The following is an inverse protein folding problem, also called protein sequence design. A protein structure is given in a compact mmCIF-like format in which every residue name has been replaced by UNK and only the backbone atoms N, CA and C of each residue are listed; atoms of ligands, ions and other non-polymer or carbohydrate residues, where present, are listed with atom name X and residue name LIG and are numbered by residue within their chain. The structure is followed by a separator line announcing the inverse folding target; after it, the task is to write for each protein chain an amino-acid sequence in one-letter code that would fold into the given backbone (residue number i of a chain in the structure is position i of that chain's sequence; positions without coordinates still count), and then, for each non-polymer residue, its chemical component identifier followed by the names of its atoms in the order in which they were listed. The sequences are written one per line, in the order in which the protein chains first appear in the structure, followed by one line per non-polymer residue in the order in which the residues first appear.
data_IF_359594722674
#
_entry.id   IF_359594722674
#
_cell.length_a   1.000
_cell.length_b   1.000
_cell.length_c   1.000
_cell.angle_alpha   90.00
_cell.angle_beta   90.00
_cell.angle_gamma   90.00
#
_symmetry.space_group_name_H-M   'P 1'
#
loop_
_entity.id
_entity.type
_entity.pdbx_description
1 polymer ?
#
# COMPACT_ATOMS: atom_id res chain seq x y z
N UNK A 1 13.02 -7.75 12.99
CA UNK A 1 12.88 -6.88 12.22
C UNK A 1 11.75 -5.74 12.29
N UNK A 2 10.48 -5.83 13.70
CA UNK A 2 9.30 -4.61 13.72
C UNK A 2 10.07 -3.52 14.01
N UNK A 3 10.98 -3.08 14.30
CA UNK A 3 11.92 -1.86 14.47
C UNK A 3 12.28 -0.90 13.35
N UNK A 4 12.20 -1.30 12.19
CA UNK A 4 12.99 -0.75 11.16
C UNK A 4 11.89 0.27 9.98
N UNK A 5 10.86 -0.46 10.00
CA UNK A 5 9.44 -0.11 9.42
C UNK A 5 9.37 1.41 10.04
N UNK A 6 8.57 1.71 11.21
CA UNK A 6 8.28 3.65 11.80
C UNK A 6 9.03 4.13 11.77
N UNK A 7 10.40 4.04 11.62
CA UNK A 7 11.89 4.61 10.98
C UNK A 7 11.72 5.48 9.65
N UNK A 8 11.72 4.44 9.04
CA UNK A 8 11.69 5.32 7.52
C UNK A 8 10.24 5.91 6.99
N UNK A 9 9.31 5.47 7.84
CA UNK A 9 7.88 6.19 7.39
C UNK A 9 8.23 7.63 8.13
N UNK A 10 8.56 7.59 9.22
CA UNK A 10 8.90 8.64 9.83
C UNK A 10 9.43 9.67 9.05
N UNK A 11 11.04 9.09 8.36
CA UNK A 11 11.88 9.86 7.63
C UNK A 11 11.38 10.53 6.42
N UNK A 12 10.20 10.06 5.86
CA UNK A 12 9.97 11.03 4.50
C UNK A 12 8.61 11.62 5.53
N UNK A 13 7.58 11.90 6.18
CA UNK A 13 7.10 12.46 7.07
C UNK A 13 7.53 13.84 7.15
N UNK A 14 8.60 13.31 7.90
CA UNK A 14 9.76 15.06 8.22
C UNK A 14 9.54 15.67 7.11
N UNK A 15 9.95 15.26 5.98
CA UNK A 15 10.37 15.84 4.68
C UNK A 15 8.87 16.68 4.43
N UNK A 16 7.57 16.44 4.80
CA UNK A 16 6.45 16.69 4.49
C UNK A 16 5.68 18.00 5.97
N UNK A 17 6.56 17.49 7.05
CA UNK A 17 5.97 18.67 8.26
C UNK A 17 6.82 19.63 8.17
N UNK A 18 7.88 20.16 7.26
CA UNK A 18 8.56 21.25 7.70
C UNK A 18 7.95 22.68 7.31
N UNK A 19 6.67 22.48 6.92
CA UNK A 19 5.33 23.88 6.49
C UNK A 19 4.48 24.06 8.29
N UNK A 20 4.62 23.23 9.14
CA UNK A 20 3.11 23.03 9.72
C UNK A 20 3.59 23.52 11.06
N UNK A 21 4.57 23.70 11.35
CA UNK A 21 5.16 24.20 12.67
C UNK A 21 5.23 26.17 12.59
N UNK A 22 4.57 26.59 13.28
CA UNK A 22 4.67 28.19 13.81
C UNK A 22 2.89 28.41 13.66
N UNK A 23 2.57 28.64 15.39
CA UNK A 23 2.23 29.78 16.31
C UNK A 23 0.74 29.27 16.87
N UNK A 24 1.26 28.57 18.32
CA UNK A 24 0.48 28.31 19.38
C UNK A 24 0.41 30.04 19.74
N UNK A 25 -0.49 30.81 19.74
CA UNK A 25 -0.69 31.99 20.87
C UNK A 25 -2.38 31.79 21.07
N UNK A 26 -2.82 32.30 22.02
CA UNK A 26 -3.97 33.30 22.72
C UNK A 26 -5.04 32.49 22.08
N UNK A 27 -5.73 31.66 23.50
CA UNK A 27 -7.40 32.36 23.73
C UNK A 27 -7.95 33.44 23.77
N UNK A 28 -8.90 33.24 21.97
CA UNK A 28 -9.88 34.64 22.85
C UNK A 28 -11.50 33.94 22.49
N UNK A 29 -11.66 33.83 23.20
CA UNK A 29 -14.00 33.06 22.93
C UNK A 29 -13.87 34.65 22.10
N UNK A 30 -14.72 34.32 21.23
CA UNK A 30 -15.28 34.57 20.20
C UNK A 30 -16.36 33.53 19.82
N UNK A 31 -18.12 33.99 20.23
CA UNK A 31 -18.97 33.77 19.66
C UNK A 31 -18.92 32.85 18.24
N UNK A 32 -19.88 31.60 18.56
CA UNK A 32 -19.88 30.53 17.71
C UNK A 32 -20.64 31.22 16.52
N UNK A 33 -20.68 31.91 15.19
CA UNK A 33 -21.06 32.69 14.69
C UNK A 33 -20.86 31.07 13.31
N UNK A 34 -22.84 30.69 13.68
CA UNK A 34 -22.41 29.53 12.22
C UNK A 34 -22.04 30.02 10.98
N UNK A 35 -21.27 29.75 10.60
CA UNK A 35 -20.72 29.85 8.67
C UNK A 35 -20.91 29.40 8.02
N UNK A 36 -22.11 29.50 7.32
CA UNK A 36 -22.56 28.56 6.30
C UNK A 36 -21.19 28.58 5.27
N UNK A 37 -21.50 27.08 4.64
CA UNK A 37 -20.60 26.66 3.44
C UNK A 37 -20.27 27.12 2.60
N UNK A 38 -19.12 28.08 2.14
CA UNK A 38 -18.72 28.63 1.01
C UNK A 38 -18.57 27.96 -0.09
N UNK A 39 -19.91 28.12 -1.19
CA UNK A 39 -20.01 27.07 -1.98
C UNK A 39 -18.64 27.32 -3.05
N UNK A 40 -18.14 28.34 -3.06
CA UNK A 40 -16.83 28.98 -4.45
C UNK A 40 -15.97 29.07 -3.76
N UNK A 41 -15.32 28.63 -3.87
CA UNK A 41 -13.28 29.16 -3.87
C UNK A 41 -12.45 29.47 -5.13
N UNK A 42 -12.01 30.42 -5.02
CA UNK A 42 -10.88 30.97 -6.42
C UNK A 42 -9.86 31.20 -5.88
N UNK A 43 -8.81 30.91 -6.13
CA UNK A 43 -7.20 30.61 -5.40
C UNK A 43 -6.19 31.11 -6.04
N UNK A 44 -5.44 32.13 -6.37
CA UNK A 44 -4.75 32.43 -7.46
C UNK A 44 -3.26 31.64 -6.44
N UNK A 45 -3.01 31.82 -4.83
CA UNK A 45 -2.02 31.37 -4.80
C UNK A 45 -2.44 31.49 -3.04
N UNK A 46 -1.41 30.95 -2.17
CA UNK A 46 -1.81 30.35 -0.72
C UNK A 46 -2.95 31.59 0.28
N UNK A 47 -2.28 33.00 -0.03
CA UNK A 47 -3.24 34.18 0.73
C UNK A 47 -4.00 35.05 -0.12
N UNK A 48 -3.94 34.50 -1.22
CA UNK A 48 -4.97 35.55 -2.66
C UNK A 48 -5.95 34.61 -3.00
N UNK A 49 -7.00 33.78 -1.86
CA UNK A 49 -8.15 33.16 -2.02
C UNK A 49 -9.06 33.98 -1.72
N UNK A 50 -10.23 33.95 -2.42
CA UNK A 50 -11.41 33.91 -2.25
C UNK A 50 -11.80 33.88 -0.58
N UNK A 51 -11.02 32.61 -0.03
CA UNK A 51 -11.35 31.87 1.37
C UNK A 51 -10.41 32.14 2.34
N UNK A 52 -9.94 33.01 3.34
CA UNK A 52 -9.08 32.55 4.20
C UNK A 52 -8.96 31.76 5.36
N UNK A 53 -7.71 30.83 4.94
CA UNK A 53 -6.94 29.59 5.65
C UNK A 53 -8.15 29.52 7.14
N UNK A 54 -8.86 30.39 7.29
CA UNK A 54 -8.80 29.83 9.29
C UNK A 54 -10.53 30.08 9.18
N UNK A 55 -11.19 29.65 7.97
CA UNK A 55 -12.39 29.51 7.86
C UNK A 55 -12.98 28.08 8.14
N UNK A 56 -13.76 27.46 9.46
CA UNK A 56 -13.93 26.55 9.70
C UNK A 56 -15.79 26.29 8.65
N UNK A 57 -15.01 26.42 7.36
CA UNK A 57 -16.00 26.09 6.18
C UNK A 57 -15.81 24.95 5.35
N UNK A 58 -16.86 24.02 4.57
CA UNK A 58 -16.28 23.42 3.82
C UNK A 58 -16.51 24.04 2.17
N UNK A 59 -15.34 23.98 1.13
CA UNK A 59 -15.43 24.39 0.27
C UNK A 59 -16.46 23.38 -0.88
N UNK A 60 -17.21 23.91 -2.03
CA UNK A 60 -18.07 22.43 -2.56
C UNK A 60 -17.30 22.38 -4.32
N UNK A 61 -16.69 24.13 -4.83
CA UNK A 61 -15.82 23.94 -5.89
C UNK A 61 -14.74 24.67 -6.02
N UNK A 62 -13.43 24.44 -6.31
CA UNK A 62 -12.65 24.96 -6.14
C UNK A 62 -11.90 25.26 -7.06
N UNK A 63 -10.92 26.54 -7.69
CA UNK A 63 -10.59 26.30 -8.96
C UNK A 63 -9.23 27.41 -8.62
N UNK A 64 -8.13 26.96 -9.00
CA UNK A 64 -7.16 27.33 -8.40
C UNK A 64 -5.59 26.92 -9.71
N UNK A 65 -4.68 27.96 -8.95
CA UNK A 65 -3.09 27.46 -9.42
C UNK A 65 -2.75 26.47 -7.95
N UNK A 66 -2.66 27.39 -7.08
CA UNK A 66 -2.60 27.19 -5.56
C UNK A 66 -3.19 27.24 -4.55
N UNK A 67 -4.15 26.09 -3.94
CA UNK A 67 -5.15 26.21 -2.96
C UNK A 67 -4.98 25.67 -1.63
N UNK A 68 -5.59 26.14 -0.85
CA UNK A 68 -5.33 25.80 0.27
C UNK A 68 -7.05 25.97 1.21
N UNK A 69 -7.21 24.74 1.56
CA UNK A 69 -8.43 24.56 2.21
C UNK A 69 -8.93 23.60 3.09
N UNK A 70 -9.99 24.41 4.35
CA UNK A 70 -10.22 23.37 5.17
C UNK A 70 -10.35 21.80 4.96
N UNK A 71 -11.74 21.98 3.96
CA UNK A 71 -12.41 20.80 3.82
C UNK A 71 -12.46 21.17 2.11
N UNK A 72 -12.69 20.38 1.49
CA UNK A 72 -13.65 19.80 0.15
C UNK A 72 -14.74 19.00 0.31
N UNK A 73 -15.76 19.13 -0.18
CA UNK A 73 -16.88 18.20 -0.13
C UNK A 73 -17.77 18.68 -1.80
N UNK A 74 -17.01 18.50 -2.87
CA UNK A 74 -16.93 18.59 -4.19
C UNK A 74 -16.33 18.77 -5.40
N UNK A 75 -16.10 19.67 -5.92
CA UNK A 75 -14.78 19.35 -6.96
C UNK A 75 -13.75 20.68 -6.61
N UNK A 76 -12.58 20.17 -6.76
CA UNK A 76 -11.70 21.17 -6.83
C UNK A 76 -10.34 21.08 -8.06
N UNK A 77 -10.18 22.09 -8.70
CA UNK A 77 -9.23 21.60 -9.97
C UNK A 77 -8.45 22.64 -9.96
N UNK A 78 -6.68 22.42 -9.77
CA UNK A 78 -5.98 23.41 -9.16
C UNK A 78 -4.58 22.58 -10.69
N UNK A 79 -4.04 23.59 -10.57
CA UNK A 79 -3.13 24.10 -12.03
C UNK A 79 -1.75 23.42 -11.33
N UNK A 80 -1.33 23.69 -9.97
CA UNK A 80 0.00 23.30 -9.73
C UNK A 80 -0.37 22.45 -8.17
N UNK A 81 -0.95 22.63 -7.18
CA UNK A 81 -1.34 21.88 -5.95
C UNK A 81 -2.41 22.67 -5.09
N UNK A 82 -2.66 21.56 -4.51
CA UNK A 82 -4.11 21.79 -3.08
C UNK A 82 -3.52 21.10 -2.20
N UNK A 83 -4.03 21.72 -1.34
CA UNK A 83 -3.99 21.29 0.37
C UNK A 83 -5.22 21.52 0.59
N UNK A 84 -5.71 20.05 1.56
CA UNK A 84 -6.72 20.12 2.36
C UNK A 84 -6.61 20.00 3.50
N UNK A 85 -6.46 20.45 4.82
CA UNK A 85 -6.17 20.63 5.49
C UNK A 85 -7.05 19.44 6.80
N UNK A 86 -8.25 18.93 6.29
CA UNK A 86 -8.85 17.92 7.32
C UNK A 86 -9.34 17.05 6.41
N UNK A 87 -10.70 17.00 5.77
CA UNK A 87 -11.28 15.75 4.69
C UNK A 87 -11.94 16.70 3.21
N UNK A 88 -11.65 15.67 2.62
CA UNK A 88 -11.63 15.80 1.47
C UNK A 88 -12.68 14.55 0.82
N UNK A 89 -13.66 15.05 0.11
CA UNK A 89 -15.13 14.44 0.01
C UNK A 89 -15.14 14.90 -1.66
N UNK A 90 -15.57 13.94 -2.75
CA UNK A 90 -15.52 14.34 -4.29
C UNK A 90 -14.49 13.74 -5.27
N UNK A 91 -14.38 15.20 -5.58
CA UNK A 91 -13.30 14.80 -6.88
C UNK A 91 -11.66 16.25 -7.06
N UNK A 92 -10.84 15.37 -6.64
CA UNK A 92 -9.55 16.68 -6.42
C UNK A 92 -8.78 16.30 -7.86
N UNK A 93 -8.75 17.55 -8.45
CA UNK A 93 -7.46 17.45 -9.80
C UNK A 93 -6.28 18.06 -10.13
N UNK A 94 -5.30 18.36 -9.71
CA UNK A 94 -3.95 19.21 -9.90
C UNK A 94 -2.87 18.83 -10.52
N UNK A 95 -2.26 19.46 -10.91
CA UNK A 95 -1.32 19.49 -12.05
C UNK A 95 0.25 18.77 -11.26
N UNK A 96 0.45 19.17 -10.17
CA UNK A 96 1.62 18.50 -9.33
C UNK A 96 1.20 17.77 -8.32
N UNK A 97 0.29 18.41 -6.98
CA UNK A 97 0.14 17.64 -6.06
C UNK A 97 -0.97 17.95 -4.90
N UNK A 98 -1.50 16.94 -4.40
CA UNK A 98 -2.79 17.28 -3.45
C UNK A 98 -1.76 16.44 -2.14
N UNK A 99 -2.30 16.99 -1.37
CA UNK A 99 -2.55 16.90 -0.03
C UNK A 99 -3.65 17.05 0.92
N UNK A 100 -3.79 16.30 1.31
CA UNK A 100 -5.18 15.99 2.57
C UNK A 100 -4.65 15.30 3.90
N UNK A 101 -5.08 16.45 4.67
CA UNK A 101 -4.33 16.59 6.16
C UNK A 101 -5.34 15.24 7.07
N UNK A 102 -6.55 14.87 6.81
CA UNK A 102 -7.21 13.77 6.90
C UNK A 102 -7.78 12.65 6.01
N UNK A 103 -9.15 12.15 6.09
CA UNK A 103 -9.29 11.33 5.02
C UNK A 103 -9.42 11.76 3.43
N UNK A 104 -9.44 10.84 2.74
CA UNK A 104 -10.40 11.60 1.12
C UNK A 104 -11.40 10.38 1.37
N UNK A 105 -12.24 10.63 0.35
CA UNK A 105 -13.55 9.73 0.01
C UNK A 105 -13.50 10.26 -1.58
N UNK A 106 -13.60 9.73 -2.34
CA UNK A 106 -14.09 9.68 -3.92
C UNK A 106 -12.60 9.05 -4.94
N UNK A 107 -12.67 10.65 -5.33
CA UNK A 107 -11.21 10.87 -6.68
C UNK A 107 -10.15 11.76 -6.36
N UNK A 108 -9.19 11.22 -6.69
CA UNK A 108 -7.73 12.55 -6.56
C UNK A 108 -6.88 12.16 -7.67
N UNK A 109 -6.44 12.96 -8.16
CA UNK A 109 -5.91 12.89 -9.58
C UNK A 109 -4.52 13.99 -9.02
N UNK A 110 -3.28 13.27 -9.59
CA UNK A 110 -2.12 14.59 -9.70
C UNK A 110 -1.25 14.02 -10.33
N UNK A 111 -0.51 15.09 -11.18
CA UNK A 111 0.79 14.79 -12.13
C UNK A 111 2.12 13.79 -11.29
N UNK A 112 2.34 14.26 -9.85
CA UNK A 112 3.37 14.08 -9.31
C UNK A 112 2.83 12.91 -7.87
N UNK A 113 2.70 13.70 -6.87
CA UNK A 113 1.92 13.23 -6.01
C UNK A 113 0.44 13.11 -5.24
N UNK A 114 -0.47 12.37 -4.55
CA UNK A 114 -1.15 12.54 -3.83
C UNK A 114 -0.54 11.92 -2.32
N UNK A 115 -0.96 12.55 -1.35
CA UNK A 115 -0.89 12.52 0.11
C UNK A 115 -1.51 12.38 1.17
N UNK A 116 -2.45 11.36 1.42
CA UNK A 116 -3.29 11.79 2.68
C UNK A 116 -3.02 11.26 3.98
N UNK A 117 -3.35 12.18 5.26
CA UNK A 117 -2.90 11.94 6.33
C UNK A 117 -3.63 10.60 7.10
N UNK A 118 -4.64 10.31 6.93
CA UNK A 118 -5.45 9.48 7.47
C UNK A 118 -5.54 8.62 6.56
N UNK A 119 -6.81 8.46 5.84
CA UNK A 119 -7.67 7.12 5.22
C UNK A 119 -8.32 7.48 3.52
N UNK A 120 -7.95 6.66 2.82
CA UNK A 120 -8.09 6.75 1.20
C UNK A 120 -9.34 6.07 1.39
N UNK A 121 -10.66 6.39 1.00
CA UNK A 121 -11.49 5.23 0.59
C UNK A 121 -12.12 5.80 -1.23
N UNK A 122 -12.19 5.18 -2.08
CA UNK A 122 -11.80 5.40 -3.54
C UNK A 122 -10.74 5.41 -4.77
N UNK A 123 -10.49 6.25 -5.46
CA UNK A 123 -9.76 6.38 -6.26
C UNK A 123 -8.18 7.33 -5.98
N UNK A 124 -7.47 7.02 -5.98
CA UNK A 124 -5.82 7.89 -6.30
C UNK A 124 -4.83 7.75 -7.68
N UNK A 125 -4.98 8.43 -8.07
CA UNK A 125 -4.33 8.33 -9.70
C UNK A 125 -2.34 9.33 -9.26
N UNK A 126 -1.63 8.98 -9.16
CA UNK A 126 -1.04 9.63 -9.06
C UNK A 126 0.66 9.77 -10.34
N UNK A 127 1.15 10.62 -10.62
CA UNK A 127 2.13 10.40 -11.69
C UNK A 127 3.53 9.55 -11.13
N UNK A 128 3.72 9.61 -9.56
CA UNK A 128 4.64 9.14 -9.06
C UNK A 128 4.33 8.37 -7.78
N UNK A 129 3.90 8.94 -6.58
CA UNK A 129 4.15 8.85 -5.59
C UNK A 129 2.65 8.79 -4.82
N UNK A 130 1.78 7.92 -4.59
CA UNK A 130 0.50 7.64 -3.87
C UNK A 130 0.71 7.67 -1.81
N UNK A 131 0.89 8.62 -1.10
CA UNK A 131 0.92 7.98 0.23
C UNK A 131 -0.45 8.11 1.50
N UNK A 132 -0.49 6.95 1.75
CA UNK A 132 -1.78 7.01 3.01
C UNK A 132 -1.44 6.50 4.49
N UNK A 133 -1.84 7.66 4.73
CA UNK A 133 -0.72 6.94 6.44
C UNK A 133 -1.48 6.00 7.34
N UNK A 134 -2.66 6.10 7.50
CA UNK A 134 -3.17 4.85 7.93
C UNK A 134 -3.77 3.43 6.93
N UNK A 135 -5.29 3.47 6.67
CA UNK A 135 -5.81 2.46 5.52
C UNK A 135 -6.35 3.56 4.14
N UNK A 136 -6.05 2.50 3.30
CA UNK A 136 -6.39 2.42 2.01
C UNK A 136 -7.69 1.88 1.22
N UNK A 137 -8.13 2.08 1.01
CA UNK A 137 -9.13 1.42 -0.06
C UNK A 137 -9.93 1.57 -0.75
N UNK A 138 -9.61 0.89 -2.57
CA UNK A 138 -9.87 1.14 -3.53
C UNK A 138 -9.24 0.96 -4.88
N UNK A 139 -8.67 1.35 -5.66
CA UNK A 139 -7.68 1.65 -6.22
C UNK A 139 -7.33 2.77 -6.52
N UNK A 140 -5.77 2.12 -6.37
CA UNK A 140 -4.28 3.10 -6.05
C UNK A 140 -3.68 2.85 -7.28
N UNK A 141 -3.39 3.92 -7.63
CA UNK A 141 -2.42 3.52 -9.14
C UNK A 141 -1.43 5.15 -9.00
N UNK A 142 0.06 4.79 -9.05
CA UNK A 142 0.90 5.60 -9.07
C UNK A 142 2.30 4.73 -10.05
N UNK A 143 3.13 6.05 -10.58
CA UNK A 143 4.07 5.72 -11.74
C UNK A 143 5.23 4.91 -11.12
N UNK A 144 5.21 5.25 -9.62
CA UNK A 144 6.54 4.51 -9.00
C UNK A 144 6.05 3.70 -8.00
N UNK A 145 5.41 3.97 -6.96
CA UNK A 145 5.55 3.99 -5.55
C UNK A 145 4.20 4.13 -5.05
N UNK A 146 3.52 3.12 -4.22
CA UNK A 146 2.22 3.36 -3.28
C UNK A 146 2.97 3.01 -2.13
N UNK A 147 2.36 3.93 -0.75
CA UNK A 147 2.58 3.42 0.12
C UNK A 147 1.21 3.68 1.26
N UNK A 148 0.93 2.83 1.99
CA UNK A 148 -0.27 2.24 2.82
C UNK A 148 0.67 2.00 4.30
N UNK A 149 0.45 3.18 5.38
CA UNK A 149 0.87 3.10 6.64
C UNK A 149 0.42 1.97 7.05
N UNK A 150 -0.85 1.49 7.35
CA UNK A 150 -1.15 0.44 8.41
C UNK A 150 -2.20 -1.19 7.22
N UNK A 151 -3.44 -0.82 6.63
CA UNK A 151 -4.22 -1.68 6.12
C UNK A 151 -4.07 -1.20 4.32
N UNK A 152 -4.07 -2.37 3.48
CA UNK A 152 -4.07 -1.78 2.12
C UNK A 152 -5.38 -2.99 1.63
N UNK A 153 -6.37 -2.41 0.95
CA UNK A 153 -7.83 -3.11 0.37
C UNK A 153 -7.78 -2.87 -0.92
N UNK A 154 -7.96 -3.90 -1.73
CA UNK A 154 -8.71 -3.12 -3.37
C UNK A 154 -7.43 -3.68 -4.44
N UNK A 155 -7.41 -2.46 -5.20
CA UNK A 155 -6.37 -2.58 -6.58
C UNK A 155 -5.00 -1.89 -5.81
N UNK A 156 -4.12 -1.96 -5.60
CA UNK A 156 -2.66 -1.13 -5.88
C UNK A 156 -1.87 -1.92 -6.90
N UNK A 157 -1.74 -0.55 -8.01
CA UNK A 157 -0.63 -0.64 -8.87
C UNK A 157 0.07 0.44 -8.64
N UNK A 158 1.44 -0.16 -8.72
CA UNK A 158 3.11 0.56 -8.69
C UNK A 158 3.89 0.14 -9.25
N UNK A 159 4.23 1.50 -10.21
CA UNK A 159 5.44 1.22 -11.44
C UNK A 159 6.61 0.55 -10.69
N UNK A 160 7.06 0.74 -9.26
CA UNK A 160 8.23 0.31 -8.87
C UNK A 160 7.65 -0.62 -7.71
N UNK A 161 6.97 -0.19 -6.50
CA UNK A 161 6.84 -0.74 -5.61
C UNK A 161 5.36 -0.39 -4.98
N UNK A 162 4.81 -1.51 -4.25
CA UNK A 162 3.74 -1.13 -3.17
C UNK A 162 3.75 -1.54 -1.94
N UNK A 163 3.70 -0.85 -1.19
CA UNK A 163 4.23 -1.11 0.34
C UNK A 163 2.92 -0.31 1.21
N UNK A 164 2.66 -1.89 2.16
CA UNK A 164 1.78 -1.55 3.36
C UNK A 164 2.46 -1.94 4.59
N UNK A 165 1.96 -1.19 5.09
CA UNK A 165 2.78 -1.73 6.91
C UNK A 165 2.04 -2.80 7.59
N UNK A 166 0.69 -3.13 7.57
CA UNK A 166 0.17 -3.84 8.16
C UNK A 166 -0.26 -5.21 7.06
N UNK A 167 -1.56 -5.56 7.02
CA UNK A 167 -2.62 -5.94 6.60
C UNK A 167 -2.90 -5.69 5.12
N UNK A 168 -2.94 -6.36 3.87
CA UNK A 168 -3.33 -6.12 2.57
C UNK A 168 -4.09 -6.88 2.10
N UNK A 169 -5.14 -7.01 0.87
CA UNK A 169 -6.27 -7.82 0.93
C UNK A 169 -6.77 -7.35 -0.94
N UNK A 170 -6.76 -8.36 -1.87
CA UNK A 170 -6.99 -8.28 -2.80
C UNK A 170 -6.05 -7.80 -3.94
N UNK A 171 -5.65 -7.35 -5.05
CA UNK A 171 -5.02 -7.53 -6.10
C UNK A 171 -3.40 -6.32 -5.83
N UNK A 172 -2.35 -6.76 -5.81
CA UNK A 172 -1.28 -5.63 -5.70
C UNK A 172 -0.51 -6.34 -7.08
N UNK A 173 -0.12 -5.06 -7.65
CA UNK A 173 0.80 -5.19 -8.91
C UNK A 173 1.95 -4.07 -9.12
N UNK A 174 2.88 -4.74 -9.23
CA UNK A 174 4.40 -3.62 -8.93
C UNK A 174 5.13 -4.36 -9.99
N UNK A 175 6.16 -3.31 -10.88
CA UNK A 175 7.47 -3.68 -11.32
C UNK A 175 8.42 -4.14 -10.35
N UNK A 176 8.65 -3.42 -9.60
CA UNK A 176 9.88 -4.14 -8.79
C UNK A 176 9.17 -5.40 -7.82
N UNK A 177 8.49 -4.75 -6.71
CA UNK A 177 8.24 -5.50 -5.49
C UNK A 177 6.79 -5.18 -5.00
N UNK A 178 6.01 -5.99 -4.27
CA UNK A 178 4.93 -5.69 -3.52
C UNK A 178 5.37 -6.44 -2.05
N UNK A 179 4.67 -5.29 -0.79
CA UNK A 179 5.67 -6.08 0.30
C UNK A 179 3.96 -5.65 0.98
N UNK A 180 3.78 -6.67 1.84
CA UNK A 180 3.02 -6.52 2.91
C UNK A 180 3.72 -6.62 4.46
N UNK A 181 3.51 -6.15 5.30
CA UNK A 181 3.90 -6.42 7.06
C UNK A 181 3.71 -7.42 7.19
N UNK A 182 2.26 -7.71 7.82
CA UNK A 182 1.40 -8.62 8.32
C UNK A 182 1.08 -9.67 6.77
N UNK A 183 -0.19 -9.66 7.12
CA UNK A 183 -0.73 -10.78 6.20
C UNK A 183 -1.49 -10.01 4.64
N UNK A 184 -1.27 -10.85 4.04
CA UNK A 184 -2.24 -10.60 2.40
C UNK A 184 -3.08 -12.07 2.29
N UNK A 185 -4.39 -11.21 1.83
CA UNK A 185 -5.17 -12.08 1.55
C UNK A 185 -5.58 -11.86 -0.31
N UNK A 186 -5.39 -12.17 -1.59
CA UNK A 186 -5.60 -11.84 -2.93
C UNK A 186 -4.72 -12.78 -3.61
N UNK A 187 -4.56 -11.91 -4.94
CA UNK A 187 -3.58 -11.91 -5.69
C UNK A 187 -2.09 -10.63 -5.63
N UNK A 188 -1.25 -11.17 -5.58
CA UNK A 188 0.15 -10.50 -5.82
C UNK A 188 0.85 -10.62 -6.88
N UNK A 189 1.27 -9.80 -7.08
CA UNK A 189 2.64 -9.67 -8.83
C UNK A 189 3.36 -8.91 -8.91
N UNK A 190 4.51 -9.61 -9.07
CA UNK A 190 5.84 -8.19 -9.16
C UNK A 190 6.63 -8.88 -9.90
N UNK A 191 7.56 -8.09 -10.35
CA UNK A 191 8.77 -8.09 -11.38
C UNK A 191 10.10 -9.18 -10.87
N UNK A 192 9.97 -8.62 -9.89
CA UNK A 192 10.94 -9.02 -9.16
C UNK A 192 10.85 -10.01 -7.66
N UNK A 193 9.90 -9.36 -6.44
CA UNK A 193 9.73 -10.52 -5.37
C UNK A 193 8.64 -9.89 -4.86
N UNK A 194 7.73 -11.04 -4.27
CA UNK A 194 6.69 -10.60 -3.41
C UNK A 194 7.24 -10.47 -1.57
N UNK A 195 6.88 -9.88 -0.99
CA UNK A 195 7.05 -10.34 0.77
C UNK A 195 5.87 -10.03 1.24
N UNK A 196 5.68 -11.04 1.94
CA UNK A 196 4.32 -11.19 3.07
C UNK A 196 5.05 -11.41 4.38
N UNK A 197 4.71 -10.56 5.50
CA UNK A 197 5.48 -11.08 6.71
C UNK A 197 5.31 -11.55 7.47
N UNK A 198 4.19 -12.35 7.44
CA UNK A 198 3.21 -13.50 8.20
C UNK A 198 2.62 -14.21 7.35
N UNK A 199 1.12 -14.00 7.11
CA UNK A 199 0.23 -15.17 6.38
C UNK A 199 -0.33 -14.73 4.89
N UNK A 200 -0.07 -15.49 4.25
CA UNK A 200 -0.75 -15.63 2.83
C UNK A 200 -1.68 -16.28 2.57
N UNK A 201 -2.80 -16.06 1.78
CA UNK A 201 -4.13 -16.49 1.60
C UNK A 201 -4.36 -16.11 0.08
N UNK A 202 -3.79 -16.71 -1.05
CA UNK A 202 -4.21 -16.57 -2.55
C UNK A 202 -2.68 -16.84 -3.44
N UNK A 203 -2.26 -15.91 -4.21
CA UNK A 203 -1.71 -16.38 -5.17
C UNK A 203 -0.52 -15.09 -5.04
N UNK A 204 0.79 -15.41 -5.42
CA UNK A 204 2.06 -14.85 -5.74
C UNK A 204 2.85 -15.42 -6.83
N UNK A 205 3.17 -14.50 -7.57
CA UNK A 205 3.64 -14.33 -8.84
C UNK A 205 4.72 -13.48 -8.83
N UNK A 206 6.21 -13.73 -8.71
CA UNK A 206 7.25 -13.24 -9.24
C UNK A 206 8.30 -13.46 -10.12
N UNK A 207 9.13 -12.75 -10.64
CA UNK A 207 10.20 -12.62 -11.51
C UNK A 207 11.28 -13.66 -10.66
N UNK A 208 11.36 -13.37 -9.71
CA UNK A 208 12.66 -13.53 -8.60
C UNK A 208 12.33 -14.70 -7.53
N UNK A 209 11.44 -14.00 -6.99
CA UNK A 209 11.84 -14.66 -5.88
C UNK A 209 9.54 -14.36 -4.78
N UNK A 210 9.27 -15.33 -4.01
CA UNK A 210 7.65 -15.21 -2.94
C UNK A 210 8.32 -15.26 -1.87
N UNK A 211 8.20 -14.67 -0.76
CA UNK A 211 8.73 -14.76 0.97
C UNK A 211 7.54 -14.72 1.25
N UNK A 212 6.98 -15.58 2.05
CA UNK A 212 6.17 -15.91 3.10
C UNK A 212 7.08 -15.92 4.87
N UNK A 213 6.62 -15.44 5.52
CA UNK A 213 7.13 -15.60 6.84
C UNK A 213 6.57 -16.41 7.94
N UNK A 214 5.04 -16.81 7.47
CA UNK A 214 4.86 -17.96 8.64
C UNK A 214 4.29 -18.62 7.55
N UNK A 215 2.88 -18.47 7.46
CA UNK A 215 1.69 -19.58 7.01
C UNK A 215 1.55 -19.12 5.27
N UNK A 216 1.81 -19.80 4.59
CA UNK A 216 0.83 -19.84 3.23
C UNK A 216 0.14 -20.85 2.89
N UNK A 217 -1.85 -19.74 2.49
CA UNK A 217 -2.08 -20.64 1.65
C UNK A 217 -2.65 -20.43 0.39
N UNK A 218 -2.47 -21.06 -0.64
CA UNK A 218 -2.49 -20.92 -1.84
C UNK A 218 -1.14 -21.45 -3.37
N UNK A 219 -1.45 -20.62 -3.95
CA UNK A 219 -0.18 -20.69 -4.98
C UNK A 219 1.29 -19.70 -5.27
N UNK A 220 2.47 -20.37 -5.09
CA UNK A 220 3.33 -19.30 -5.19
C UNK A 220 4.02 -19.51 -6.59
N UNK A 221 4.30 -18.83 -7.51
CA UNK A 221 5.34 -18.77 -8.66
C UNK A 221 6.33 -18.14 -8.73
N UNK A 222 7.64 -18.87 -8.83
CA UNK A 222 8.83 -17.73 -9.31
C UNK A 222 9.64 -18.26 -10.41
N UNK A 223 10.45 -16.87 -10.86
CA UNK A 223 11.54 -17.46 -11.75
C UNK A 223 12.85 -18.27 -10.75
N UNK A 224 13.04 -18.03 -9.43
CA UNK A 224 14.26 -18.23 -8.37
C UNK A 224 13.62 -19.58 -7.97
N UNK A 225 12.88 -18.53 -6.55
CA UNK A 225 12.58 -19.31 -5.54
C UNK A 225 11.20 -18.98 -4.53
N UNK A 226 10.76 -19.61 -4.01
CA UNK A 226 9.70 -19.94 -3.04
C UNK A 226 10.40 -20.08 -1.64
N UNK A 227 9.92 -19.00 -0.70
CA UNK A 227 10.45 -19.25 0.98
C UNK A 227 8.84 -19.51 1.42
N UNK A 228 8.44 -20.64 2.35
CA UNK A 228 7.74 -19.80 3.73
C UNK A 228 8.24 -20.43 4.76
N UNK A 229 8.09 -19.65 5.40
CA UNK A 229 8.93 -20.07 7.09
C UNK A 229 8.33 -21.34 8.08
N UNK A 230 6.94 -21.39 8.03
CA UNK A 230 6.59 -22.06 9.07
C UNK A 230 5.12 -23.19 8.16
N UNK A 231 4.35 -22.41 8.05
CA UNK A 231 3.49 -23.79 7.41
C UNK A 231 3.08 -23.49 6.11
N UNK A 232 3.54 -24.23 5.39
CA UNK A 232 3.09 -24.35 3.80
C UNK A 232 1.72 -25.65 3.31
N UNK A 233 0.67 -25.10 2.49
CA UNK A 233 -0.73 -25.69 2.41
C UNK A 233 -0.88 -25.06 1.18
N UNK A 234 -0.84 -26.51 -0.36
CA UNK A 234 -1.28 -25.37 -1.71
C UNK A 234 0.02 -26.18 -2.11
N UNK A 235 0.62 -25.11 -3.57
CA UNK A 235 1.83 -24.93 -4.16
C UNK A 235 2.49 -23.95 -4.77
N UNK A 236 3.48 -25.25 -4.50
CA UNK A 236 5.36 -23.65 -4.84
C UNK A 236 5.86 -24.05 -6.17
N UNK A 237 6.00 -23.33 -7.21
CA UNK A 237 6.81 -23.76 -8.52
C UNK A 237 7.98 -22.42 -8.52
N UNK A 238 8.78 -23.09 -8.59
CA UNK A 238 10.11 -22.21 -8.61
C UNK A 238 11.37 -23.62 -8.63
N UNK A 239 12.41 -22.65 -9.44
CA UNK A 239 13.61 -23.67 -9.42
C UNK A 239 14.15 -24.25 -7.82
N UNK A 240 13.89 -23.34 -7.19
CA UNK A 240 14.08 -23.60 -5.53
C UNK A 240 13.21 -23.02 -4.44
N UNK A 241 12.80 -24.33 -3.98
CA UNK A 241 11.34 -24.30 -3.07
C UNK A 241 11.91 -24.97 -1.56
N UNK A 242 11.30 -24.01 -0.90
CA UNK A 242 11.84 -24.36 0.81
C UNK A 242 10.44 -24.18 1.60
N UNK A 243 10.31 -24.78 2.40
CA UNK A 243 9.00 -24.72 3.61
C UNK A 243 9.37 -25.19 4.90
N UNK A 244 9.10 -24.51 5.99
CA UNK A 244 9.18 -25.13 7.36
C UNK A 244 8.57 -26.68 7.26
N UNK A 245 7.31 -27.17 7.71
CA UNK A 245 6.26 -27.76 7.23
C UNK A 245 5.70 -27.67 6.32
N UNK A 246 4.88 -29.20 5.43
CA UNK A 246 3.46 -28.54 4.82
C UNK A 246 2.59 -29.50 3.85
N UNK A 247 1.77 -29.30 3.50
CA UNK A 247 0.99 -30.18 2.87
C UNK A 247 0.63 -29.24 1.28
N UNK A 248 1.05 -30.49 0.63
CA UNK A 248 0.82 -30.19 -1.39
C UNK A 248 1.20 -30.31 -2.22
N UNK A 249 2.19 -29.52 -3.41
CA UNK A 249 3.25 -29.89 -4.51
C UNK A 249 4.23 -28.64 -4.27
N UNK A 250 5.16 -29.22 -4.61
CA UNK A 250 6.35 -28.25 -5.07
C UNK A 250 7.16 -29.03 -6.40
N UNK A 251 6.95 -28.40 -6.98
CA UNK A 251 8.03 -28.58 -8.61
C UNK A 251 8.89 -27.81 -8.64
N UNK A 252 10.36 -28.17 -8.82
CA UNK A 252 11.57 -27.51 -8.89
C UNK A 252 12.56 -28.75 -8.90
N UNK A 253 13.84 -27.31 -8.86
CA UNK A 253 14.68 -28.23 -8.81
C UNK A 253 15.30 -29.20 -8.01
N UNK A 254 15.76 -28.23 -6.73
CA UNK A 254 15.61 -28.18 -5.49
C UNK A 254 14.17 -28.11 -4.35
N UNK A 255 13.89 -28.61 -4.06
CA UNK A 255 12.18 -28.76 -3.11
C UNK A 255 12.97 -29.25 -2.00
N UNK A 256 12.87 -28.47 -0.64
CA UNK A 256 13.33 -28.58 1.33
C UNK A 256 12.10 -28.47 2.10
N UNK A 257 12.16 -29.63 2.92
CA UNK A 257 11.41 -29.23 4.28
C UNK A 257 11.97 -29.11 4.91
N UNK A 258 11.67 -28.42 6.14
CA UNK A 258 12.60 -28.38 7.43
C UNK A 258 12.31 -29.15 8.49
N UNK A 259 10.83 -29.59 8.21
CA UNK A 259 10.29 -30.75 9.52
C UNK A 259 9.53 -31.85 8.62
N UNK A 260 8.28 -32.06 8.56
CA UNK A 260 7.34 -32.52 7.90
C UNK A 260 6.55 -32.09 6.92
N UNK A 261 6.26 -33.16 6.10
CA UNK A 261 5.53 -32.82 4.30
C UNK A 261 4.70 -34.12 4.01
N UNK A 262 3.41 -33.56 3.73
CA UNK A 262 2.32 -34.32 3.07
C UNK A 262 2.22 -33.90 2.03
N UNK A 263 2.72 -34.88 0.89
CA UNK A 263 2.07 -34.22 -0.45
C UNK A 263 3.28 -34.88 -1.31
N UNK A 264 3.12 -34.37 -2.78
CA UNK A 264 3.83 -34.41 -3.64
C UNK A 264 5.01 -33.21 -4.13
N UNK A 265 6.37 -34.29 -4.58
CA UNK A 265 7.57 -33.20 -4.98
C UNK A 265 8.12 -33.60 -5.93
N UNK A 266 7.88 -32.62 -6.95
CA UNK A 266 9.19 -33.22 -8.03
C UNK A 266 10.45 -32.44 -8.29
N UNK A 267 11.48 -32.93 -8.41
CA UNK A 267 12.55 -31.92 -8.63
C UNK A 267 13.82 -33.17 -9.02
N UNK A 268 15.15 -32.38 -9.05
CA UNK A 268 16.06 -33.16 -9.10
C UNK A 268 16.42 -33.45 -7.90
N UNK A 269 16.23 -32.45 -6.74
CA UNK A 269 16.67 -32.90 -5.76
C UNK A 269 15.66 -32.51 -4.58
N UNK A 270 14.98 -33.34 -4.01
CA UNK A 270 14.06 -33.42 -2.67
C UNK A 270 14.17 -33.75 -1.67
N UNK A 271 14.73 -32.69 -1.12
CA UNK A 271 15.32 -33.29 0.80
C UNK A 271 14.43 -32.59 1.85
N UNK A 272 14.50 -33.75 2.79
CA UNK A 272 13.65 -33.15 4.05
C UNK A 272 15.09 -34.02 5.25
N UNK A 273 14.64 -33.50 6.35
CA UNK A 273 16.06 -34.15 7.44
C UNK A 273 15.74 -35.56 7.57
N UNK A 274 14.48 -36.36 7.11
CA UNK A 274 15.15 -37.75 7.18
C UNK A 274 14.85 -38.58 6.16
N UNK A 275 14.80 -38.16 4.68
CA UNK A 275 15.30 -38.59 3.73
C UNK A 275 15.72 -37.66 2.31
N UNK A 276 16.93 -37.63 1.71
CA UNK A 276 16.78 -37.40 0.48
C UNK A 276 17.13 -38.20 -0.72
N UNK A 277 15.94 -37.64 -1.32
CA UNK A 277 15.65 -38.48 -2.49
C UNK A 277 15.91 -37.90 -3.81
N UNK A 278 16.25 -38.25 -4.64
CA UNK A 278 17.04 -37.95 -5.93
C UNK A 278 15.14 -38.36 -6.91
N UNK A 279 14.82 -37.58 -7.78
CA UNK A 279 13.68 -37.30 -8.62
C UNK A 279 12.40 -37.10 -8.27
N UNK A 280 11.62 -37.89 -7.31
CA UNK A 280 10.76 -38.19 -6.62
C UNK A 280 10.42 -38.19 -5.22
N UNK A 281 9.39 -37.47 -4.92
CA UNK A 281 8.83 -37.86 -3.52
C UNK A 281 7.60 -38.31 -3.48
N UNK A 282 6.62 -39.41 -2.93
CA UNK A 282 5.63 -39.66 -2.32
C UNK A 282 5.48 -39.61 -0.70
N UNK A 283 4.94 -39.27 -0.18
CA UNK A 283 4.60 -40.04 1.30
C UNK A 283 4.30 -41.30 1.58
N UNK A 284 5.17 -41.86 2.67
CA UNK A 284 4.64 -43.47 3.26
C UNK A 284 3.65 -43.10 3.49
N UNK A 285 2.72 -44.08 3.13
CA UNK A 285 1.39 -44.27 3.91
C UNK A 285 1.77 -45.15 5.10
N UNK A 286 1.51 -44.20 6.39
CA UNK A 286 1.96 -44.67 7.55
C UNK A 286 0.21 -45.75 8.06
#
# INVERSE_FOLDING_TARGET
MRRLFPSIIALLMVAGTLSAQTTDNKSTETTKKNREPVGVNLSLWKNMSTQQTDTVGSTCFNLGLFSSMNRLNGVGINLLGSVVYRDMNGVQVTGLANLVGGSMRGVQIAGISNVNGDNLCGVSLSGLVGITGNHAQGVIFSGLTNIVGDNASGVLIGGLLNIAGENSSGAHIAGLANISGEDFIGITASGLLNIVGENLRGVQISGLGNITGENMQGLQISGLGNVVGEHFTGAQVAPFNFAGKGKGVQIGLVNYYKNSFDGFQLGLVNANPDTNCLLYTSPSPR
#
